data_IF_976172810221
#
_entry.id   IF_976172810221
#
_cell.length_a   1.000
_cell.length_b   1.000
_cell.length_c   1.000
_cell.angle_alpha   90.00
_cell.angle_beta   90.00
_cell.angle_gamma   90.00
#
_symmetry.space_group_name_H-M   'P 1'
#
loop_
_entity.id
_entity.type
_entity.pdbx_description
1 polymer ?
#
# COMPACT_ATOMS: atom_id res chain seq x y z
N UNK A 1 26.46 36.11 -25.46
CA UNK A 1 25.60 35.55 -25.02
C UNK A 1 25.56 34.57 -23.66
N UNK A 2 24.68 34.61 -22.78
CA UNK A 2 24.65 34.08 -21.48
C UNK A 2 23.85 32.54 -22.82
N UNK A 3 24.46 31.30 -22.02
CA UNK A 3 23.54 29.68 -22.56
C UNK A 3 22.50 30.12 -22.26
N UNK A 4 21.71 29.08 -23.20
CA UNK A 4 20.12 29.22 -23.06
C UNK A 4 19.86 28.69 -21.79
N UNK A 5 18.94 28.77 -20.68
CA UNK A 5 18.45 28.24 -19.95
C UNK A 5 18.10 26.86 -20.24
N UNK A 6 18.80 25.81 -19.71
CA UNK A 6 18.72 24.20 -19.30
C UNK A 6 17.42 24.33 -19.63
N UNK A 7 16.88 23.94 -20.65
CA UNK A 7 15.78 23.21 -20.09
C UNK A 7 15.34 22.07 -18.78
N UNK A 8 14.38 22.53 -18.24
CA UNK A 8 14.21 21.30 -16.83
C UNK A 8 14.62 19.51 -17.68
N UNK A 9 15.81 18.80 -16.90
CA UNK A 9 15.83 17.74 -17.15
C UNK A 9 14.70 16.94 -17.21
N UNK A 10 13.99 16.17 -17.87
CA UNK A 10 12.92 15.14 -17.70
C UNK A 10 13.22 13.90 -17.50
N UNK A 11 13.04 14.13 -16.30
CA UNK A 11 13.24 12.80 -15.23
C UNK A 11 11.98 12.00 -15.48
N UNK A 12 12.49 9.82 -15.63
CA UNK A 12 11.35 9.43 -15.74
C UNK A 12 11.07 8.92 -14.01
N UNK A 13 9.98 7.87 -13.41
CA UNK A 13 9.94 7.57 -12.23
C UNK A 13 9.17 6.16 -12.49
N UNK A 14 9.65 4.95 -11.89
CA UNK A 14 9.11 4.25 -11.87
C UNK A 14 8.29 3.59 -10.52
N UNK A 15 6.95 3.41 -10.64
CA UNK A 15 6.03 3.29 -9.66
C UNK A 15 5.69 1.87 -9.56
N UNK A 16 5.56 1.36 -9.04
CA UNK A 16 4.91 -0.21 -7.87
C UNK A 16 3.96 0.07 -7.69
N UNK A 17 2.24 -0.22 -8.30
CA UNK A 17 1.08 -0.03 -7.24
C UNK A 17 0.68 -1.86 -7.17
N UNK A 18 0.17 -1.80 -5.89
CA UNK A 18 -0.20 -3.49 -5.94
C UNK A 18 -1.96 -2.97 -4.97
N UNK A 19 -2.88 -3.82 -5.22
CA UNK A 19 -4.18 -4.06 -4.90
C UNK A 19 -4.92 -5.71 -4.41
N UNK A 20 -5.96 -5.35 -3.51
CA UNK A 20 -6.05 -7.15 -3.11
C UNK A 20 -6.83 -7.74 -4.24
N UNK A 21 -7.14 -8.87 -4.31
CA UNK A 21 -8.31 -9.65 -4.61
C UNK A 21 -9.77 -9.71 -3.69
N UNK A 22 -10.31 -10.79 -4.24
CA UNK A 22 -11.54 -10.69 -3.94
C UNK A 22 -11.34 -11.50 -2.23
N UNK A 23 -12.10 -11.33 -1.64
CA UNK A 23 -11.53 -11.05 0.03
C UNK A 23 -13.57 -11.25 0.84
N UNK A 24 -13.42 -12.06 1.41
CA UNK A 24 -14.73 -12.19 2.51
C UNK A 24 -15.91 -12.05 1.43
N UNK A 25 -17.16 -10.32 1.93
CA UNK A 25 -18.09 -10.34 1.30
C UNK A 25 -17.91 -9.50 -0.30
N UNK A 26 -16.76 -8.90 -0.41
CA UNK A 26 -16.29 -8.36 -1.59
C UNK A 26 -15.84 -9.18 -2.58
N UNK A 27 -16.41 -9.42 -3.69
CA UNK A 27 -16.05 -10.24 -4.56
C UNK A 27 -15.33 -9.90 -5.61
N UNK A 28 -15.54 -8.44 -5.76
CA UNK A 28 -14.82 -7.72 -7.23
C UNK A 28 -14.24 -6.28 -6.10
N UNK A 29 -13.09 -6.61 -6.25
CA UNK A 29 -12.16 -5.68 -5.04
C UNK A 29 -11.77 -4.52 -5.90
N UNK A 30 -12.39 -2.90 -4.97
CA UNK A 30 -12.14 -1.95 -6.16
C UNK A 30 -10.55 -1.48 -5.61
N UNK A 31 -10.31 -2.04 -5.02
CA UNK A 31 -8.39 -1.16 -4.57
C UNK A 31 -7.36 -2.13 -6.30
N UNK A 32 -7.98 -3.42 -6.57
CA UNK A 32 -7.24 -4.21 -7.66
C UNK A 32 -8.11 -3.54 -9.28
N UNK A 33 -9.45 -2.93 -8.92
CA UNK A 33 -10.19 -3.03 -9.83
C UNK A 33 -9.96 -1.29 -10.55
N UNK A 34 -9.61 -0.66 -9.86
CA UNK A 34 -9.49 0.98 -10.08
C UNK A 34 -7.63 0.58 -10.76
N UNK A 35 -7.19 0.03 -10.60
CA UNK A 35 -5.16 0.20 -11.27
C UNK A 35 -4.93 -0.55 -12.35
N UNK A 36 -5.82 -1.84 -12.60
CA UNK A 36 -5.35 -2.72 -13.25
C UNK A 36 -5.41 -2.46 -14.46
N UNK A 37 -6.01 -1.44 -15.01
CA UNK A 37 -5.84 -0.66 -16.38
C UNK A 37 -4.36 0.22 -16.38
N UNK A 38 -3.94 -0.04 -15.76
CA UNK A 38 -2.83 1.38 -15.23
C UNK A 38 -1.37 0.37 -15.38
N UNK A 39 -1.25 -0.72 -15.70
CA UNK A 39 -0.12 -1.44 -15.65
C UNK A 39 0.52 -1.60 -17.13
N UNK A 40 1.52 -1.67 -17.15
CA UNK A 40 2.53 -1.42 -18.07
C UNK A 40 2.16 -0.32 -18.52
N UNK A 41 1.15 1.18 -18.21
CA UNK A 41 1.16 2.09 -18.83
C UNK A 41 2.58 3.29 -18.26
N UNK A 42 1.93 4.48 -19.15
CA UNK A 42 3.32 5.44 -18.77
C UNK A 42 2.27 7.10 -18.67
N UNK A 43 2.13 7.50 -17.45
CA UNK A 43 1.81 8.77 -17.35
C UNK A 43 2.39 9.72 -17.63
N UNK A 44 2.51 11.00 -18.31
CA UNK A 44 3.05 12.17 -18.74
C UNK A 44 2.32 13.63 -17.87
N UNK A 45 3.42 13.67 -17.28
CA UNK A 45 2.84 15.15 -16.07
C UNK A 45 2.72 16.31 -16.82
N UNK A 46 1.86 17.14 -16.45
CA UNK A 46 1.50 18.90 -17.06
C UNK A 46 1.96 19.63 -17.24
N UNK A 47 3.26 19.89 -16.31
CA UNK A 47 4.03 20.94 -16.43
C UNK A 47 5.16 20.68 -17.01
N UNK A 48 5.90 19.86 -16.44
CA UNK A 48 7.84 19.47 -16.34
C UNK A 48 7.58 18.22 -17.29
N UNK A 49 6.31 17.94 -18.04
CA UNK A 49 6.30 16.62 -18.70
C UNK A 49 7.75 15.48 -18.35
N UNK A 50 7.81 15.19 -17.28
CA UNK A 50 7.90 14.00 -17.07
C UNK A 50 7.38 12.60 -17.07
N UNK A 51 7.90 11.69 -16.99
CA UNK A 51 7.39 10.58 -17.32
C UNK A 51 7.11 9.64 -16.15
N UNK A 52 6.32 8.66 -16.20
CA UNK A 52 6.05 7.77 -14.80
C UNK A 52 5.81 6.82 -15.35
N UNK A 53 6.40 5.52 -15.71
CA UNK A 53 6.27 4.30 -15.74
C UNK A 53 5.73 3.21 -14.47
N UNK A 54 4.23 2.77 -14.91
CA UNK A 54 3.77 2.41 -14.03
C UNK A 54 3.24 0.56 -13.88
N UNK A 55 3.78 -0.11 -12.49
CA UNK A 55 3.65 -1.83 -12.75
C UNK A 55 2.86 -1.57 -11.77
N UNK A 56 1.93 -2.40 -12.49
CA UNK A 56 0.59 -3.16 -11.14
C UNK A 56 0.65 -4.33 -10.87
N UNK A 57 1.26 -4.95 -9.60
CA UNK A 57 1.14 -6.17 -9.23
C UNK A 57 -0.39 -6.56 -8.45
N UNK A 58 -0.96 -7.55 -8.88
CA UNK A 58 -2.21 -8.22 -8.08
C UNK A 58 -3.37 -8.85 -9.45
N UNK A 59 -4.28 -9.40 -8.58
CA UNK A 59 -4.42 -8.82 -7.58
C UNK A 59 -3.89 -10.11 -6.28
N UNK A 60 -3.43 -8.87 -5.50
CA UNK A 60 -2.69 -10.16 -4.33
C UNK A 60 -3.72 -10.67 -3.22
N UNK A 61 -3.65 -11.74 -2.60
CA UNK A 61 -4.30 -12.39 -1.63
C UNK A 61 -4.09 -11.66 -0.64
N UNK A 62 -5.22 -11.72 0.46
CA UNK A 62 -5.51 -11.11 1.62
C UNK A 62 -4.92 -12.28 2.43
N UNK A 63 -3.49 -12.95 2.69
CA UNK A 63 -2.75 -13.62 3.53
C UNK A 63 -1.30 -12.94 4.08
N UNK A 64 -1.27 -13.49 5.24
CA UNK A 64 -0.04 -12.86 5.80
C UNK A 64 1.31 -12.99 5.11
N UNK A 65 1.64 -14.32 4.89
CA UNK A 65 2.95 -15.13 4.07
C UNK A 65 3.22 -14.48 2.73
N UNK A 66 2.13 -14.28 1.95
CA UNK A 66 2.11 -13.66 1.10
C UNK A 66 2.80 -11.65 1.17
N UNK A 67 2.04 -11.05 2.17
CA UNK A 67 2.69 -10.06 2.80
C UNK A 67 3.70 -10.17 3.51
N UNK A 68 4.33 -10.59 4.32
CA UNK A 68 6.03 -11.57 4.57
C UNK A 68 6.70 -11.64 3.76
N UNK A 69 6.38 -12.43 2.44
CA UNK A 69 7.76 -12.48 1.88
C UNK A 69 7.69 -10.80 0.38
N UNK A 70 6.65 -10.35 0.16
CA UNK A 70 6.55 -9.41 -0.69
C UNK A 70 7.02 -8.07 -0.67
N UNK A 71 7.13 -7.86 0.61
CA UNK A 71 7.60 -6.49 1.44
C UNK A 71 8.87 -6.46 1.62
N UNK A 72 9.42 -7.52 1.49
CA UNK A 72 11.12 -7.25 1.83
C UNK A 72 11.31 -7.55 0.03
N UNK A 73 10.64 -8.16 -0.73
CA UNK A 73 11.55 -8.53 -2.14
C UNK A 73 10.92 -7.72 -2.84
N UNK A 74 10.24 -6.82 -2.64
CA UNK A 74 10.12 -5.33 -3.51
C UNK A 74 10.69 -4.10 -3.07
N UNK A 75 11.50 -4.21 -1.81
CA UNK A 75 11.89 -3.33 -1.28
C UNK A 75 13.58 -3.79 -1.35
N UNK A 76 13.65 -4.74 -1.65
CA UNK A 76 15.26 -5.46 -2.20
C UNK A 76 15.82 -4.22 -3.10
N UNK A 77 17.20 -4.66 -2.81
CA UNK A 77 18.12 -3.39 -4.07
C UNK A 77 18.76 -4.88 -4.61
N UNK A 78 18.43 -5.26 -6.34
CA UNK A 78 17.73 -4.44 -6.89
C UNK A 78 16.38 -5.72 -6.67
N UNK A 79 15.00 -4.78 -6.56
CA UNK A 79 13.67 -5.47 -6.41
C UNK A 79 14.18 -6.69 -7.04
N UNK A 80 12.50 -7.77 -6.44
CA UNK A 80 12.45 -8.57 -6.52
C UNK A 80 10.98 -9.06 -6.14
N UNK A 81 10.35 -10.35 -7.22
CA UNK A 81 9.08 -10.90 -6.85
C UNK A 81 9.03 -11.92 -6.15
N UNK A 82 8.38 -12.74 -5.00
CA UNK A 82 8.35 -13.91 -4.65
C UNK A 82 7.69 -14.52 -5.49
N UNK A 83 7.20 -16.33 -6.34
CA UNK A 83 6.91 -16.63 -6.99
C UNK A 83 5.14 -16.55 -6.61
N UNK A 84 4.33 -15.82 -8.05
CA UNK A 84 3.51 -15.13 -8.07
C UNK A 84 2.39 -15.74 -7.74
N UNK A 85 2.48 -17.29 -7.53
CA UNK A 85 1.36 -18.40 -7.09
C UNK A 85 1.19 -17.94 -5.59
N UNK A 86 2.21 -17.55 -4.73
CA UNK A 86 2.20 -17.24 -3.29
C UNK A 86 1.58 -15.95 -2.97
N UNK A 87 1.79 -15.00 -3.73
CA UNK A 87 0.72 -14.10 -3.53
C UNK A 87 -0.12 -12.88 -4.40
N UNK A 88 -0.31 -13.95 -5.24
CA UNK A 88 -1.66 -13.50 -6.49
C UNK A 88 -2.75 -14.33 -6.50
N UNK A 89 -3.74 -13.27 -6.36
CA UNK A 89 -5.12 -14.42 -6.34
C UNK A 89 -5.39 -15.14 -7.62
N UNK A 90 -6.05 -16.67 -7.49
CA UNK A 90 -6.07 -17.27 -9.22
C UNK A 90 -7.27 -16.27 -10.07
N UNK A 91 -7.52 -15.04 -9.87
CA UNK A 91 -8.35 -14.38 -10.85
C UNK A 91 -7.30 -13.00 -11.03
N UNK A 92 -6.21 -13.24 -10.97
CA UNK A 92 -5.14 -12.80 -11.43
C UNK A 92 -5.29 -12.67 -13.10
N UNK A 93 -5.09 -11.75 -14.44
CA UNK A 93 -4.87 -11.56 -15.35
C UNK A 93 -3.68 -11.32 -16.06
N UNK A 94 -2.85 -10.98 -14.90
CA UNK A 94 -1.37 -10.09 -15.12
C UNK A 94 -0.60 -11.54 -15.84
N UNK A 95 0.16 -11.49 -16.42
CA UNK A 95 0.68 -12.15 -17.29
C UNK A 95 2.73 -12.15 -16.65
N UNK A 96 2.83 -12.93 -16.36
CA UNK A 96 4.02 -13.06 -15.04
C UNK A 96 5.39 -12.38 -15.48
N UNK A 97 5.83 -11.60 -16.71
CA UNK A 97 6.60 -11.53 -17.31
C UNK A 97 6.85 -9.52 -16.36
N UNK A 98 6.56 -9.46 -15.42
CA UNK A 98 6.76 -8.06 -14.42
C UNK A 98 8.15 -8.34 -14.47
N UNK A 99 8.72 -7.01 -14.87
CA UNK A 99 10.63 -6.89 -14.64
C UNK A 99 10.88 -5.67 -13.48
N UNK A 100 11.21 -6.06 -12.74
CA UNK A 100 11.51 -4.67 -11.44
C UNK A 100 12.40 -3.41 -12.41
N UNK A 101 12.27 -2.44 -11.82
CA UNK A 101 13.45 -2.11 -12.55
C UNK A 101 15.00 -1.98 -11.39
N UNK A 102 15.89 -2.41 -12.00
CA UNK A 102 17.11 -2.14 -11.54
C UNK A 102 17.53 -1.32 -10.87
N UNK A 103 17.37 -0.19 -10.48
CA UNK A 103 17.84 1.01 -9.40
C UNK A 103 16.41 1.07 -8.32
N UNK A 104 15.51 0.51 -8.13
CA UNK A 104 14.38 0.39 -7.52
C UNK A 104 12.92 1.36 -7.91
N UNK A 105 12.03 1.04 -7.28
CA UNK A 105 11.03 2.25 -6.88
C UNK A 105 11.40 2.71 -6.41
N UNK A 106 10.86 4.21 -7.17
CA UNK A 106 10.46 5.63 -6.74
C UNK A 106 9.31 5.80 -5.60
N UNK A 107 8.33 5.17 -6.05
CA UNK A 107 7.23 5.04 -5.47
C UNK A 107 6.53 3.33 -5.09
N UNK A 108 5.90 2.89 -4.17
CA UNK A 108 5.21 1.84 -3.99
C UNK A 108 3.70 2.54 -3.60
N UNK A 109 2.84 2.02 -4.24
CA UNK A 109 1.47 2.93 -3.51
C UNK A 109 1.08 1.41 -3.50
N UNK A 110 -0.09 1.19 -2.25
CA UNK A 110 -0.66 0.15 -1.87
C UNK A 110 -1.76 0.53 -1.70
N UNK A 111 -2.96 0.05 -2.43
CA UNK A 111 -4.48 -0.05 -2.19
C UNK A 111 -4.86 -1.26 -1.08
N UNK A 112 -6.22 -0.96 -0.53
CA UNK A 112 -6.99 -2.00 -0.04
C UNK A 112 -8.46 -1.36 0.09
N UNK A 113 -9.19 -1.94 0.08
CA UNK A 113 -10.94 -1.50 -0.06
C UNK A 113 -10.94 -1.87 1.70
N UNK A 114 -11.92 -0.03 2.15
CA UNK A 114 -11.26 -0.05 3.31
C UNK A 114 -13.23 0.37 3.60
N UNK A 115 -13.10 1.11 4.28
CA UNK A 115 -14.91 1.78 4.50
C UNK A 115 -15.66 2.49 3.59
N UNK A 116 -17.14 2.42 2.98
CA UNK A 116 -17.64 2.67 2.05
C UNK A 116 -17.80 4.37 2.76
N UNK A 117 -17.76 5.33 1.48
CA UNK A 117 -18.08 6.70 1.46
C UNK A 117 -16.79 7.40 1.43
N UNK A 118 -15.80 7.02 1.08
CA UNK A 118 -14.90 7.99 1.32
C UNK A 118 -13.45 7.55 0.76
N UNK A 119 -12.24 7.82 0.12
CA UNK A 119 -10.87 7.40 0.13
C UNK A 119 -10.16 7.90 1.39
N UNK A 120 -9.49 7.19 1.56
CA UNK A 120 -8.14 7.41 2.96
C UNK A 120 -7.00 7.55 2.42
N UNK A 121 -6.14 8.32 2.75
CA UNK A 121 -4.39 8.28 2.89
C UNK A 121 -4.33 7.82 3.84
N UNK A 122 -3.29 6.72 4.36
CA UNK A 122 -3.20 6.15 5.49
C UNK A 122 -1.62 6.75 5.87
N UNK A 123 -1.55 7.24 7.31
CA UNK A 123 -0.23 7.87 7.28
C UNK A 123 0.76 7.04 8.44
N UNK A 124 0.14 6.23 9.32
CA UNK A 124 0.64 5.44 10.25
C UNK A 124 0.62 3.64 9.65
N UNK A 125 1.63 2.80 9.90
CA UNK A 125 1.12 1.70 9.84
C UNK A 125 1.34 1.06 11.31
N UNK A 126 0.89 0.26 11.85
CA UNK A 126 1.53 -0.74 13.44
C UNK A 126 2.44 -2.05 13.15
N UNK A 127 3.05 -1.87 14.28
CA UNK A 127 4.09 -3.07 14.05
C UNK A 127 3.36 -4.27 14.70
N UNK A 128 2.34 -4.42 15.86
CA UNK A 128 1.88 -5.45 16.77
C UNK A 128 0.78 -5.04 16.41
N UNK A 129 -0.07 -5.86 17.36
CA UNK A 129 -2.05 -5.86 17.46
C UNK A 129 -2.62 -6.06 16.81
N UNK A 130 -2.18 -6.91 15.38
CA UNK A 130 -3.09 -8.17 14.40
C UNK A 130 -3.59 -9.27 15.41
N UNK A 131 -5.24 -9.03 15.44
CA UNK A 131 -5.53 -10.69 15.61
C UNK A 131 -6.82 -11.21 14.37
N UNK A 132 -7.04 -10.94 14.10
CA UNK A 132 -7.98 -11.30 12.57
C UNK A 132 -7.13 -12.26 11.77
N UNK A 133 -8.02 -13.49 11.28
CA UNK A 133 -7.34 -14.27 10.72
C UNK A 133 -7.58 -13.80 9.29
N UNK A 134 -6.58 -14.34 8.53
CA UNK A 134 -6.62 -14.31 6.99
C UNK A 134 -7.47 -15.27 6.26
N UNK A 135 -7.19 -14.77 4.72
CA UNK A 135 -8.02 -15.73 3.50
C UNK A 135 -7.89 -17.03 3.57
N UNK A 136 -6.45 -17.57 4.50
CA UNK A 136 -6.48 -19.14 4.84
C UNK A 136 -6.75 -19.26 5.90
N UNK A 137 -7.75 -18.95 6.91
CA UNK A 137 -7.83 -18.24 8.37
C UNK A 137 -6.63 -19.27 9.11
N UNK A 138 -5.36 -18.16 8.72
CA UNK A 138 -4.28 -18.32 9.51
C UNK A 138 -4.48 -16.68 10.47
N UNK A 139 -3.64 -16.70 11.59
CA UNK A 139 -3.51 -15.38 12.50
C UNK A 139 -1.81 -15.25 11.95
N UNK A 140 -1.49 -13.92 12.60
CA UNK A 140 -0.55 -12.90 11.96
C UNK A 140 1.01 -13.83 12.82
N UNK A 141 2.03 -14.04 12.94
CA UNK A 141 3.05 -14.47 13.11
C UNK A 141 2.88 -14.15 14.84
N UNK A 142 3.29 -14.73 15.73
CA UNK A 142 3.53 -14.45 17.06
C UNK A 142 5.02 -13.66 17.66
N UNK A 143 4.78 -12.55 17.91
CA UNK A 143 6.01 -11.74 18.30
C UNK A 143 6.80 -11.85 19.39
N UNK A 144 6.44 -12.28 20.51
CA UNK A 144 6.96 -12.32 21.62
C UNK A 144 5.91 -13.44 22.91
N UNK A 145 6.18 -14.49 23.40
CA UNK A 145 5.36 -14.88 24.34
C UNK A 145 5.46 -14.21 25.98
N UNK A 146 4.67 -13.55 25.91
CA UNK A 146 5.33 -12.93 27.44
C UNK A 146 4.26 -10.93 27.43
N UNK A 147 3.82 -10.86 26.43
CA UNK A 147 3.78 -9.34 26.08
C UNK A 147 2.26 -9.13 26.56
N UNK A 148 1.41 -8.97 27.33
CA UNK A 148 0.16 -8.58 27.27
C UNK A 148 -0.04 -7.43 27.00
N UNK A 149 -1.10 -7.48 26.25
CA UNK A 149 -1.22 -5.49 25.34
C UNK A 149 -2.72 -5.49 25.74
N UNK A 150 -3.11 -4.77 26.58
CA UNK A 150 -4.44 -3.92 26.65
C UNK A 150 -4.59 -2.69 26.36
N UNK A 151 -4.82 -3.23 24.45
CA UNK A 151 -4.98 -2.21 23.49
C UNK A 151 -6.17 -1.90 23.25
N UNK A 152 -7.16 -1.56 23.29
CA UNK A 152 -8.74 -1.21 22.91
C UNK A 152 -8.96 -1.43 21.56
N UNK A 153 -9.72 -1.91 21.05
CA UNK A 153 -10.04 -2.54 19.44
C UNK A 153 -10.54 -0.93 19.26
N UNK A 154 -9.72 -0.40 17.92
CA UNK A 154 -10.26 1.06 17.16
C UNK A 154 -11.54 0.77 16.25
N UNK A 155 -11.93 1.85 15.94
CA UNK A 155 -12.98 2.01 15.13
C UNK A 155 -12.75 1.06 13.59
N UNK A 156 -11.82 1.23 13.40
CA UNK A 156 -11.58 0.72 11.87
C UNK A 156 -10.77 -0.89 12.23
N UNK A 157 -10.59 -1.20 13.24
CA UNK A 157 -10.68 -2.57 13.74
C UNK A 157 -11.83 -3.00 13.44
N UNK A 158 -12.59 -2.34 14.37
CA UNK A 158 -14.04 -3.23 14.70
C UNK A 158 -14.72 -3.56 13.19
N UNK A 159 -14.69 -2.63 12.52
CA UNK A 159 -15.29 -2.47 10.91
C UNK A 159 -14.99 -3.94 10.58
N UNK A 160 -13.46 -3.90 10.43
CA UNK A 160 -12.69 -4.98 10.00
C UNK A 160 -13.42 -6.61 10.60
N UNK A 161 -13.45 -6.72 11.86
CA UNK A 161 -13.18 -7.65 12.28
C UNK A 161 -15.19 -8.13 12.38
N UNK A 162 -16.23 -7.03 11.89
CA UNK A 162 -16.90 -6.74 11.81
C UNK A 162 -17.29 -7.66 10.09
N UNK A 163 -16.96 -7.52 9.22
CA UNK A 163 -16.26 -7.69 7.84
C UNK A 163 -16.26 -9.34 7.72
N UNK A 164 -14.97 -9.48 8.66
CA UNK A 164 -15.21 -11.30 8.44
C UNK A 164 -16.34 -12.04 9.90
N UNK A 165 -16.73 -11.68 10.88
CA UNK A 165 -17.78 -11.99 11.46
C UNK A 165 -18.73 -12.10 10.35
N UNK A 166 -19.40 -10.96 9.65
CA UNK A 166 -20.74 -11.77 8.26
C UNK A 166 -21.07 -12.56 7.51
N UNK A 167 -19.38 -13.07 7.17
CA UNK A 167 -18.84 -14.22 6.30
C UNK A 167 -19.43 -15.62 6.68
N UNK A 168 -18.32 -15.98 8.23
CA UNK A 168 -18.47 -17.33 9.25
C UNK A 168 -19.74 -17.87 10.18
N UNK A 169 -20.92 -16.97 9.99
CA UNK A 169 -22.28 -16.52 10.23
C UNK A 169 -22.27 -17.06 11.67
N UNK A 170 -21.17 -16.34 12.46
CA UNK A 170 -20.88 -16.66 14.07
C UNK A 170 -21.01 -15.31 14.09
N UNK A 171 -21.83 -15.09 15.29
CA UNK A 171 -21.77 -13.81 16.32
C UNK A 171 -20.83 -13.65 17.27
N UNK A 172 -19.50 -14.75 16.83
CA UNK A 172 -18.59 -14.80 17.45
C UNK A 172 -17.79 -13.55 17.72
N UNK A 173 -17.72 -12.78 19.21
CA UNK A 173 -16.59 -11.96 18.91
C UNK A 173 -14.79 -12.66 19.21
N UNK A 174 -14.32 -11.99 18.21
CA UNK A 174 -12.97 -12.57 18.08
C UNK A 174 -12.36 -12.15 19.31
N UNK A 175 -12.76 -13.00 20.31
CA UNK A 175 -11.18 -12.76 21.21
C UNK A 175 -10.20 -12.06 21.44
N UNK A 176 -9.76 -10.91 22.22
CA UNK A 176 -8.70 -10.49 21.68
C UNK A 176 -8.14 -11.78 22.57
N UNK A 177 -6.71 -12.28 21.80
CA UNK A 177 -6.07 -13.12 22.11
C UNK A 177 -4.85 -11.96 23.03
N UNK A 178 -4.48 -13.07 23.82
CA UNK A 178 -3.69 -12.76 25.27
C UNK A 178 -1.92 -12.96 24.30
N UNK A 179 -1.95 -13.24 23.49
CA UNK A 179 -0.72 -13.26 22.45
C UNK A 179 -0.47 -12.16 21.84
N UNK A 180 0.35 -11.57 21.68
CA UNK A 180 0.95 -10.41 20.81
C UNK A 180 0.93 -10.71 19.90
N UNK A 181 0.81 -10.33 18.36
CA UNK A 181 0.77 -10.74 16.95
C UNK A 181 1.23 -9.93 16.14
N UNK A 182 2.20 -10.01 15.00
CA UNK A 182 2.70 -8.80 14.33
C UNK A 182 4.07 -9.08 13.65
N UNK A 183 4.89 -7.99 13.27
CA UNK A 183 6.10 -8.07 12.67
C UNK A 183 7.18 -8.45 13.97
N UNK A 184 7.87 -9.76 14.02
CA UNK A 184 8.63 -10.69 15.30
C UNK A 184 10.17 -10.03 14.76
N UNK A 185 10.56 -11.22 14.48
CA UNK A 185 12.19 -11.67 13.95
C UNK A 185 12.58 -11.00 12.73
N UNK A 186 13.23 -9.98 12.82
CA UNK A 186 14.09 -9.31 12.02
C UNK A 186 13.36 -7.86 12.18
N UNK A 187 12.38 -7.68 13.04
CA UNK A 187 11.75 -6.03 13.05
C UNK A 187 12.31 -5.89 14.43
N UNK A 188 13.08 -6.09 14.98
CA UNK A 188 13.08 -5.76 16.66
C UNK A 188 13.57 -4.17 16.40
N UNK A 189 14.35 -3.89 15.59
CA UNK A 189 14.95 -2.58 15.67
C UNK A 189 13.84 -1.46 15.46
N UNK A 190 13.11 -1.72 14.57
CA UNK A 190 11.77 -0.88 14.35
C UNK A 190 10.55 -0.45 14.98
N UNK A 191 10.10 0.58 15.50
CA UNK A 191 9.25 1.19 16.47
C UNK A 191 7.57 0.44 15.77
N UNK A 192 7.17 0.37 16.93
CA UNK A 192 5.57 0.12 16.94
C UNK A 192 4.68 0.61 15.76
N UNK A 193 5.53 1.81 15.41
CA UNK A 193 4.41 3.12 14.53
C UNK A 193 5.08 3.60 13.69
N UNK A 194 5.09 3.29 12.47
CA UNK A 194 5.88 3.99 11.43
C UNK A 194 5.25 5.31 10.50
N UNK A 195 5.62 5.92 10.28
CA UNK A 195 4.52 6.92 9.75
C UNK A 195 5.44 7.40 8.15
N UNK A 196 4.45 7.44 7.30
CA UNK A 196 4.79 7.94 6.09
C UNK A 196 5.57 9.17 5.86
N UNK A 197 7.26 9.31 5.27
CA UNK A 197 7.69 11.01 4.48
C UNK A 197 6.53 11.66 3.86
N UNK A 198 5.57 11.29 3.31
CA UNK A 198 4.81 11.90 2.33
C UNK A 198 3.78 12.78 2.50
N UNK A 199 4.04 14.05 2.15
CA UNK A 199 2.95 14.85 2.48
C UNK A 199 2.06 15.13 2.30
N UNK A 200 0.82 14.09 3.29
CA UNK A 200 0.04 13.74 2.99
C UNK A 200 -1.25 14.79 3.07
N UNK A 201 -1.14 16.02 3.47
CA UNK A 201 -2.33 17.32 3.71
C UNK A 201 -1.75 17.65 2.45
N UNK A 202 -0.82 17.90 1.73
CA UNK A 202 -0.55 18.50 0.50
C UNK A 202 -1.24 18.38 -0.51
N UNK A 203 -1.07 16.08 -0.95
CA UNK A 203 -1.59 15.20 -1.11
C UNK A 203 -3.38 15.81 -1.31
N UNK A 204 -3.21 15.65 -0.07
CA UNK A 204 -4.97 15.99 0.16
C UNK A 204 -5.72 17.11 -0.26
N UNK A 205 -5.13 18.19 0.24
CA UNK A 205 -5.38 19.86 -0.64
C UNK A 205 -5.55 19.48 -1.96
N UNK A 206 -4.57 18.61 -2.81
CA UNK A 206 -4.01 18.81 -4.59
C UNK A 206 -5.37 18.32 -5.25
N UNK A 207 -5.54 16.74 -4.52
CA UNK A 207 -6.85 15.86 -4.89
C UNK A 207 -8.02 16.25 -4.65
N UNK A 208 -8.01 17.40 -3.46
CA UNK A 208 -9.66 17.64 -2.95
C UNK A 208 -9.83 18.92 -4.09
N UNK A 209 -8.51 19.04 -4.40
CA UNK A 209 -8.92 21.03 -5.84
C UNK A 209 -8.69 20.22 -6.97
N UNK A 210 -8.35 19.16 -7.73
CA UNK A 210 -8.07 18.28 -8.80
C UNK A 210 -9.71 17.42 -8.94
N UNK A 211 -9.86 16.71 -8.23
CA UNK A 211 -11.31 16.01 -7.95
C UNK A 211 -12.55 16.55 -7.84
N UNK A 212 -12.93 17.71 -6.54
CA UNK A 212 -13.78 18.55 -6.44
C UNK A 212 -14.36 17.64 -5.18
N UNK A 213 -13.96 16.57 -4.93
CA UNK A 213 -14.47 15.99 -3.93
C UNK A 213 -14.19 16.05 -2.25
N UNK A 214 -14.73 16.31 -1.79
CA UNK A 214 -14.19 16.46 0.18
C UNK A 214 -14.40 15.09 0.89
N UNK A 215 -14.73 13.97 0.22
CA UNK A 215 -14.39 12.66 0.96
C UNK A 215 -13.16 11.79 0.46
N UNK A 216 -12.09 12.94 0.70
CA UNK A 216 -11.21 12.34 0.08
C UNK A 216 -10.02 12.68 1.64
N UNK A 217 -9.62 12.12 2.47
CA UNK A 217 -9.36 12.47 3.77
C UNK A 217 -7.77 11.79 4.18
N UNK A 218 -7.33 11.96 5.34
CA UNK A 218 -6.05 11.81 5.92
C UNK A 218 -6.65 10.01 7.21
N UNK A 219 -6.14 9.53 7.28
CA UNK A 219 -6.11 8.39 8.29
C UNK A 219 -4.96 7.61 8.83
N UNK A 220 -4.80 7.59 10.19
CA UNK A 220 -4.19 7.19 10.76
C UNK A 220 -4.09 5.64 11.13
N UNK A 221 -5.27 4.84 11.35
CA UNK A 221 -5.55 3.81 11.38
C UNK A 221 -5.91 2.75 10.26
N UNK A 222 -4.99 2.13 9.73
CA UNK A 222 -5.23 0.91 8.38
C UNK A 222 -6.65 -0.12 8.88
N UNK A 223 -6.60 -0.05 9.77
CA UNK A 223 -7.68 -0.92 10.65
C UNK A 223 -6.88 -2.65 11.62
N UNK A 224 -5.45 -2.45 11.95
CA UNK A 224 -4.94 -3.43 12.15
C UNK A 224 -5.19 -5.08 11.37
N UNK A 225 -5.32 -5.22 10.18
CA UNK A 225 -5.30 -6.18 9.34
C UNK A 225 -4.37 -6.39 8.15
N UNK A 226 -4.37 -7.07 7.52
CA UNK A 226 -3.57 -7.22 5.93
C UNK A 226 -3.24 -5.74 5.61
N UNK A 227 -4.34 -5.02 5.33
CA UNK A 227 -4.20 -3.48 4.72
C UNK A 227 -2.82 -2.97 5.82
N UNK A 228 -2.95 -2.69 7.19
CA UNK A 228 -1.79 -1.94 7.80
C UNK A 228 -0.98 -2.81 7.83
N UNK A 229 -1.25 -4.33 7.88
CA UNK A 229 0.02 -4.96 7.81
C UNK A 229 0.84 -4.69 6.40
N UNK A 230 0.81 -4.69 5.46
CA UNK A 230 1.46 -4.90 4.15
C UNK A 230 2.09 -3.04 4.24
N UNK A 231 1.08 -1.63 4.91
CA UNK A 231 1.48 -0.22 5.22
C UNK A 231 2.60 -0.34 5.83
N UNK A 232 2.66 -1.03 6.76
CA UNK A 232 3.85 -0.96 8.12
C UNK A 232 5.06 -1.83 7.38
N UNK A 233 4.68 -3.14 7.12
CA UNK A 233 5.76 -4.15 6.25
C UNK A 233 6.78 -3.14 5.30
N UNK A 234 6.12 -2.46 4.42
CA UNK A 234 6.44 -1.49 3.05
C UNK A 234 7.40 -0.29 3.95
N UNK A 235 6.63 0.07 4.92
CA UNK A 235 7.14 1.30 5.71
C UNK A 235 8.74 0.59 6.17
N UNK A 236 8.80 -0.20 7.06
CA UNK A 236 9.71 -0.74 7.40
C UNK A 236 11.26 -1.46 6.31
N UNK A 237 10.63 -2.06 5.35
CA UNK A 237 11.48 -2.11 4.48
C UNK A 237 11.95 -1.42 3.31
N UNK A 238 11.41 0.21 3.11
CA UNK A 238 11.90 0.59 2.54
C UNK A 238 13.15 1.89 3.34
N UNK A 239 12.57 1.91 4.85
CA UNK A 239 13.78 1.88 5.65
C UNK A 239 15.06 1.49 5.72
N UNK A 240 14.76 0.08 6.19
CA UNK A 240 15.81 -0.77 5.95
C UNK A 240 16.60 -1.04 4.91
N UNK A 241 16.57 -0.87 3.28
CA UNK A 241 16.89 -1.03 2.33
C UNK A 241 18.00 0.41 1.76
N UNK A 242 17.53 1.24 3.48
CA UNK A 242 19.04 2.32 3.38
C UNK A 242 19.84 1.89 4.11
N UNK A 243 19.87 1.29 4.86
CA UNK A 243 21.16 0.72 6.14
C UNK A 243 21.65 -0.47 5.70
N UNK A 244 21.40 -0.79 4.41
CA UNK A 244 22.20 -2.35 3.59
C UNK A 244 23.41 -1.27 3.06
N UNK A 245 24.17 -2.05 4.08
CA UNK A 245 25.71 -2.00 4.34
C UNK A 245 26.82 -1.90 2.70
N UNK A 246 25.72 -2.86 2.17
CA UNK A 246 26.61 -3.27 0.48
C UNK A 246 26.45 -2.43 -0.45
N UNK A 247 25.35 -0.93 -0.52
CA UNK A 247 25.45 0.19 -1.22
C UNK A 247 26.50 1.28 -0.71
N UNK A 248 27.49 1.73 -1.73
CA UNK A 248 28.49 2.72 -1.52
C UNK A 248 27.74 3.70 -1.32
N UNK A 249 28.01 4.59 -0.41
CA UNK A 249 27.21 5.97 -0.05
C UNK A 249 27.51 7.55 -1.46
N UNK A 250 28.28 7.26 -2.11
CA UNK A 250 28.80 7.61 -3.28
C UNK A 250 27.74 7.84 -4.42
N UNK A 251 26.81 6.63 -4.26
CA UNK A 251 25.59 6.26 -5.52
C UNK A 251 24.44 6.60 -4.72
N UNK A 252 24.39 7.65 -4.15
CA UNK A 252 22.87 7.96 -3.56
C UNK A 252 22.08 7.05 -2.90
N UNK A 253 21.46 6.38 -2.41
CA UNK A 253 20.80 5.83 -2.41
C UNK A 253 19.05 6.12 -2.33
N UNK A 254 18.65 5.95 -3.05
CA UNK A 254 17.31 7.38 -2.76
C UNK A 254 16.20 6.19 -2.68
N UNK A 255 15.35 6.08 -1.06
CA UNK A 255 14.50 5.54 -0.95
C UNK A 255 13.46 5.33 -1.40
N UNK A 256 12.57 4.30 -1.33
CA UNK A 256 10.87 3.90 -2.21
C UNK A 256 10.14 4.87 -1.47
N UNK A 257 9.66 6.23 -1.63
CA UNK A 257 8.25 6.45 -0.63
C UNK A 257 7.44 5.29 -0.73
N UNK A 258 6.85 4.81 0.34
CA UNK A 258 5.92 3.99 -0.01
C UNK A 258 4.61 4.77 1.13
N UNK A 259 3.31 4.59 0.33
CA UNK A 259 2.14 5.07 0.93
C UNK A 259 0.80 3.80 0.81
N UNK A 260 0.28 3.85 1.75
CA UNK A 260 -1.12 2.88 1.74
C UNK A 260 -2.31 4.28 1.72
N UNK A 261 -3.62 3.18 0.44
CA UNK A 261 -4.22 4.13 0.85
C UNK A 261 -6.19 3.04 0.65
N UNK A 262 -7.28 3.78 1.20
CA UNK A 262 -8.05 2.65 1.52
C UNK A 262 -9.02 3.69 0.01
N UNK A 263 -9.38 2.59 -0.83
CA UNK A 263 -10.76 3.09 -1.61
C UNK A 263 -12.07 2.37 -1.18
N UNK A 264 -13.41 3.09 -1.14
CA UNK A 264 -14.51 2.86 -0.89
C UNK A 264 -14.59 1.08 -1.17
N UNK A 265 -15.51 -0.01 -0.62
CA UNK A 265 -15.67 -1.22 -0.78
C UNK A 265 -16.81 -1.45 -2.02
N UNK A 266 -17.37 -0.46 -2.04
CA UNK A 266 -18.63 -0.84 -3.20
C UNK A 266 -18.38 0.28 -4.23
N UNK A 267 -18.10 -0.53 -5.69
CA UNK A 267 -17.97 0.63 -6.82
C UNK A 267 -19.48 0.83 -7.42
N UNK A 268 -19.30 2.79 -7.15
CA UNK A 268 -20.35 2.94 -7.61
C UNK A 268 -20.75 4.05 -6.40
N UNK A 269 -20.37 3.78 -5.28
CA UNK A 269 -20.59 4.61 -4.13
C UNK A 269 -19.83 4.83 -3.34
N UNK A 270 -19.44 5.72 -3.36
CA UNK A 270 -19.45 7.33 -3.66
C UNK A 270 -18.62 7.70 -4.96
N UNK A 271 -17.90 6.94 -5.45
CA UNK A 271 -16.85 6.92 -6.33
C UNK A 271 -17.02 5.89 -7.30
N UNK A 272 -17.43 5.76 -8.46
CA UNK A 272 -17.26 5.00 -10.15
C UNK A 272 -15.98 4.61 -9.77
N UNK A 273 -15.54 3.94 -10.48
CA UNK A 273 -14.52 3.15 -11.17
C UNK A 273 -13.41 3.97 -12.10
N UNK A 274 -14.05 5.23 -13.08
CA UNK A 274 -13.52 5.72 -13.62
C UNK A 274 -12.54 7.02 -12.46
N UNK A 275 -13.99 7.47 -11.54
CA UNK A 275 -13.58 8.68 -10.36
C UNK A 275 -11.94 7.70 -9.80
N UNK A 276 -12.32 6.44 -9.49
CA UNK A 276 -11.25 6.42 -8.55
C UNK A 276 -10.02 5.65 -9.58
N UNK A 277 -9.67 5.35 -10.28
CA UNK A 277 -8.62 5.52 -11.09
C UNK A 277 -7.98 6.63 -11.85
N UNK A 278 -9.05 8.28 -11.67
CA UNK A 278 -8.84 8.86 -12.14
C UNK A 278 -8.18 9.74 -10.34
N UNK A 279 -8.33 9.65 -9.42
CA UNK A 279 -7.59 9.62 -8.16
C UNK A 279 -6.59 9.01 -8.27
N UNK A 280 -6.11 7.52 -8.20
CA UNK A 280 -4.48 7.13 -8.78
C UNK A 280 -3.57 7.51 -9.22
N UNK A 281 -4.35 8.03 -10.43
CA UNK A 281 -3.75 8.52 -11.67
C UNK A 281 -2.74 9.89 -11.17
N UNK A 282 -3.98 10.78 -10.45
CA UNK A 282 -3.45 12.15 -10.29
C UNK A 282 -2.66 12.47 -8.66
N UNK A 283 -2.43 11.39 -7.71
CA UNK A 283 -2.32 10.69 -6.60
C UNK A 283 -0.59 10.24 -7.26
N UNK A 284 -0.39 9.70 -8.06
CA UNK A 284 0.63 9.34 -8.29
C UNK A 284 1.49 10.27 -9.12
N UNK A 285 1.23 10.89 -9.70
CA UNK A 285 1.91 12.02 -10.67
C UNK A 285 2.38 13.41 -9.61
N UNK A 286 1.13 13.47 -8.46
CA UNK A 286 1.38 14.33 -7.43
C UNK A 286 2.84 13.93 -6.67
N UNK A 287 2.73 12.48 -5.90
CA UNK A 287 3.81 12.05 -5.30
C UNK A 287 5.30 11.95 -6.23
N UNK A 288 5.15 11.79 -6.74
CA UNK A 288 6.12 12.23 -8.25
C UNK A 288 7.24 13.09 -8.25
N UNK A 289 5.98 14.03 -8.48
CA UNK A 289 6.94 15.32 -9.23
C UNK A 289 5.68 16.77 -8.35
N UNK A 290 4.98 16.63 -7.62
CA UNK A 290 4.29 17.60 -7.06
C UNK A 290 3.22 17.66 -8.17
N UNK A 291 2.99 17.43 -9.02
CA UNK A 291 2.07 18.32 -10.25
C UNK A 291 0.94 17.03 -10.75
N UNK A 292 0.11 17.57 -11.33
CA UNK A 292 -0.78 16.48 -11.55
C UNK A 292 -0.67 15.37 -13.27
N UNK A 293 -1.46 15.00 -13.63
CA UNK A 293 -1.63 14.58 -14.81
C UNK A 293 -2.55 15.37 -15.67
#
# INVERSE_FOLDING_TARGET
>A
MPPPPQSPEKKQFNVLITGYGPFSYVTDNPSWACIAALHNTTLTTSESSHTIKITCVGPLRVVYDAILSLAPSIHSRPPTFPPFSDILHERTSLEPNVQPPDGGWDLTLHLGAGRNGRVTVETIGHKTGYAIPDADGKLPPIVDVGSKVEKGVSEAENFERKRIARENGAGSSLKQGDTLRGFGKGYEGFPEELKTEIDAEGLISFLRKKIKDQRILISTDAGHYLCDFICYGSLAESQRALFDSNIKPEEGVKRSKSLFMHVPYDLGDPFTLVELTTIMKQTVAWLCTGEGV
#
